data_IF_117903607408
#
_entry.id   IF_117903607408
#
_cell.length_a   1.000
_cell.length_b   1.000
_cell.length_c   1.000
_cell.angle_alpha   90.00
_cell.angle_beta   90.00
_cell.angle_gamma   90.00
#
_symmetry.space_group_name_H-M   'P 1'
#
loop_
_entity.id
_entity.type
_entity.pdbx_description
1 polymer ?
#
# COMPACT_ATOMS: atom_id res chain seq x y z
N UNK A 1 26.76 -16.55 -11.95
CA UNK A 1 26.21 -15.29 -11.76
C UNK A 1 24.72 -15.46 -11.73
N UNK A 2 24.31 -15.41 -10.78
CA UNK A 2 22.85 -14.92 -9.95
C UNK A 2 22.41 -13.79 -10.62
N UNK A 3 21.77 -14.09 -11.72
CA UNK A 3 20.81 -12.86 -12.38
C UNK A 3 19.74 -12.08 -11.43
N UNK A 4 20.43 -10.92 -11.96
CA UNK A 4 19.13 -10.16 -10.77
C UNK A 4 18.10 -10.37 -10.65
N UNK A 5 17.88 -10.63 -9.01
CA UNK A 5 16.12 -11.11 -9.17
C UNK A 5 15.51 -10.39 -9.66
N UNK A 6 14.66 -10.66 -10.32
CA UNK A 6 13.48 -9.68 -11.05
C UNK A 6 12.63 -9.51 -9.45
N UNK A 7 12.22 -7.79 -9.52
CA UNK A 7 11.67 -7.27 -8.88
C UNK A 7 10.18 -7.58 -9.21
N UNK A 8 9.67 -8.62 -8.57
CA UNK A 8 8.34 -9.28 -8.47
C UNK A 8 7.82 -9.24 -7.98
N UNK A 9 5.84 -8.74 -8.29
CA UNK A 9 5.37 -8.84 -7.38
C UNK A 9 4.80 -9.42 -6.20
N UNK A 10 4.76 -9.54 -4.92
CA UNK A 10 4.92 -10.81 -4.24
C UNK A 10 3.25 -11.02 -3.82
N UNK A 11 2.54 -10.80 -4.36
CA UNK A 11 0.90 -11.37 -4.89
C UNK A 11 -0.08 -11.11 -3.80
N UNK A 12 0.00 -9.46 -3.67
CA UNK A 12 -1.27 -8.50 -2.67
C UNK A 12 -2.53 -8.58 -3.39
N UNK A 13 -2.36 -8.83 -4.57
CA UNK A 13 -3.46 -8.95 -5.45
C UNK A 13 -4.14 -10.36 -5.63
N UNK A 14 -3.32 -11.48 -4.58
CA UNK A 14 -3.78 -13.01 -4.76
C UNK A 14 -4.21 -13.40 -3.64
N UNK A 15 -4.89 -13.50 -2.58
CA UNK A 15 -5.68 -13.98 -1.27
C UNK A 15 -5.17 -15.06 -1.02
N UNK A 16 -4.73 -16.48 -2.10
CA UNK A 16 -3.91 -17.53 -2.13
C UNK A 16 -2.66 -17.06 -1.37
N UNK A 17 -2.08 -16.07 -1.93
CA UNK A 17 -0.58 -15.89 -1.57
C UNK A 17 -0.68 -14.52 -0.46
N UNK A 18 -1.51 -13.69 -0.28
CA UNK A 18 -1.37 -12.67 0.84
C UNK A 18 -3.11 -12.80 1.64
N UNK A 19 -3.29 -13.72 2.14
CA UNK A 19 -4.79 -14.13 3.00
C UNK A 19 -5.38 -13.06 3.29
N UNK A 20 -6.32 -12.38 3.32
CA UNK A 20 -7.18 -11.30 4.04
C UNK A 20 -7.03 -11.41 5.14
N UNK A 21 -6.23 -11.96 6.10
CA UNK A 21 -5.87 -11.66 7.68
C UNK A 21 -4.64 -11.04 7.57
N UNK A 22 -3.80 -10.72 6.41
CA UNK A 22 -2.28 -9.73 6.75
C UNK A 22 -3.02 -8.89 5.87
N UNK A 23 -3.88 -8.27 5.63
CA UNK A 23 -4.52 -7.43 5.26
C UNK A 23 -5.21 -6.41 6.24
N UNK A 24 -4.51 -5.79 7.19
CA UNK A 24 -5.00 -4.63 7.87
C UNK A 24 -5.26 -3.09 7.91
N UNK A 25 -5.94 -2.43 8.97
CA UNK A 25 -5.84 -0.82 8.84
C UNK A 25 -5.92 -0.26 9.62
N UNK A 26 -5.85 0.86 9.82
CA UNK A 26 -6.04 1.50 11.22
C UNK A 26 -7.32 1.87 11.60
N UNK A 27 -8.36 2.04 10.44
CA UNK A 27 -9.80 2.25 10.38
C UNK A 27 -10.06 1.69 9.32
N UNK A 28 -11.59 1.28 8.66
CA UNK A 28 -12.01 1.11 7.38
C UNK A 28 -13.67 1.92 7.36
N UNK A 29 -13.85 2.69 6.54
CA UNK A 29 -15.04 3.02 6.29
C UNK A 29 -16.41 2.48 6.49
N UNK A 30 -16.38 1.70 5.60
CA UNK A 30 -17.67 0.77 5.76
C UNK A 30 -17.01 -0.88 5.37
N UNK A 31 -17.85 -1.41 5.64
CA UNK A 31 -17.78 -3.30 4.95
C UNK A 31 -17.98 -3.43 3.41
N UNK A 32 -17.64 -1.62 2.57
CA UNK A 32 -17.42 -1.81 1.30
C UNK A 32 -15.98 -1.53 0.95
N UNK A 33 -15.25 -1.05 2.25
CA UNK A 33 -14.12 -0.87 1.98
C UNK A 33 -13.43 -1.26 3.22
N UNK A 34 -13.25 -2.38 3.33
CA UNK A 34 -12.56 -3.73 4.15
C UNK A 34 -10.92 -3.27 3.98
N UNK A 35 -9.75 -3.19 4.42
CA UNK A 35 -8.56 -3.38 4.25
C UNK A 35 -8.12 -4.70 2.99
N UNK A 36 -8.31 -6.25 3.01
CA UNK A 36 -8.57 -6.33 2.08
C UNK A 36 -9.10 -5.85 0.69
N UNK A 37 -10.14 -5.30 0.58
CA UNK A 37 -10.14 -4.59 -0.66
C UNK A 37 -9.25 -3.63 -1.44
N UNK A 38 -7.99 -3.63 -0.25
CA UNK A 38 -6.88 -3.03 -1.22
C UNK A 38 -5.93 -3.57 -2.29
N UNK A 39 -6.55 -4.67 -2.51
CA UNK A 39 -5.15 -5.65 -3.03
C UNK A 39 -5.31 -4.79 -4.50
N UNK A 40 -4.29 -5.04 -5.11
CA UNK A 40 -4.24 -4.38 -6.43
C UNK A 40 -5.02 -4.58 -7.77
N UNK A 41 -5.78 -4.24 -8.49
CA UNK A 41 -7.08 -4.91 -9.51
C UNK A 41 -8.42 -4.93 -8.62
N UNK A 42 -8.28 -4.66 -7.38
CA UNK A 42 -9.65 -5.20 -6.94
C UNK A 42 -10.95 -4.75 -7.48
N UNK A 43 -11.99 -5.63 -7.58
CA UNK A 43 -13.16 -4.86 -7.99
C UNK A 43 -14.62 -5.00 -7.13
N UNK A 44 -13.84 -5.93 -6.13
CA UNK A 44 -15.23 -6.08 -5.03
C UNK A 44 -15.58 -4.37 -4.06
N UNK A 45 -16.45 -4.85 -3.61
CA UNK A 45 -16.85 -3.55 -2.48
C UNK A 45 -16.75 -2.71 -3.21
N UNK A 46 -16.43 -1.35 -3.05
CA UNK A 46 -15.72 0.25 -3.70
C UNK A 46 -14.74 -0.29 -4.38
N UNK A 47 -14.27 -1.22 -4.13
CA UNK A 47 -12.71 -1.26 -5.03
C UNK A 47 -11.51 -0.88 -4.93
N UNK A 48 -11.18 -0.93 -3.25
CA UNK A 48 -10.74 -0.44 -2.20
C UNK A 48 -10.70 0.21 -1.09
N UNK A 49 -9.21 0.20 -0.73
CA UNK A 49 -9.87 0.15 1.37
C UNK A 49 -9.52 2.02 1.08
N UNK A 50 -10.59 2.46 2.07
CA UNK A 50 -10.21 4.06 2.53
C UNK A 50 -10.77 3.94 4.16
N UNK A 51 -9.98 4.73 5.17
CA UNK A 51 -10.05 5.32 6.33
C UNK A 51 -11.82 5.69 6.23
N UNK A 52 -11.87 5.53 7.99
CA UNK A 52 -13.44 6.23 8.65
C UNK A 52 -13.20 7.59 8.27
N UNK A 53 -12.30 8.34 8.29
CA UNK A 53 -12.48 10.03 8.32
C UNK A 53 -11.14 9.96 6.82
N UNK A 54 -11.80 11.78 6.65
CA UNK A 54 -10.43 12.16 6.06
C UNK A 54 -9.53 13.24 6.93
N UNK A 55 -9.47 12.82 8.34
CA UNK A 55 -8.60 13.60 9.14
C UNK A 55 -7.18 13.21 9.55
N UNK A 56 -6.72 12.07 9.21
CA UNK A 56 -6.02 11.30 9.60
C UNK A 56 -4.62 11.49 8.26
N UNK A 57 -3.96 12.15 7.97
CA UNK A 57 -3.20 12.51 6.80
C UNK A 57 -1.88 12.06 7.64
N UNK A 58 -1.05 11.07 7.17
CA UNK A 58 0.02 10.72 7.76
C UNK A 58 -0.14 9.62 9.35
N UNK A 59 -1.49 9.53 9.55
CA UNK A 59 -1.74 8.90 10.43
C UNK A 59 -2.78 7.45 9.96
N UNK A 60 -3.75 7.76 9.26
CA UNK A 60 -4.58 6.57 9.03
C UNK A 60 -4.08 5.51 7.73
N UNK A 61 -3.36 3.93 7.80
CA UNK A 61 -3.41 3.13 6.78
C UNK A 61 -3.28 2.35 6.97
N UNK A 62 -3.30 1.67 5.30
CA UNK A 62 -3.16 -0.01 4.90
C UNK A 62 -2.31 -0.19 5.32
N UNK A 63 -2.37 -1.84 5.91
CA UNK A 63 -0.99 -2.93 6.44
C UNK A 63 -1.04 -3.82 5.72
N UNK A 64 0.19 -4.24 4.89
CA UNK A 64 0.32 -5.48 4.46
C UNK A 64 1.24 -6.13 5.29
N UNK A 65 1.01 -6.87 5.65
CA UNK A 65 1.62 -8.22 6.25
C UNK A 65 2.47 -9.33 5.38
N UNK A 66 3.50 -9.35 5.54
CA UNK A 66 4.35 -10.32 4.29
C UNK A 66 4.53 -11.60 5.03
N UNK A 67 4.49 -12.09 5.91
CA UNK A 67 4.32 -13.35 6.73
C UNK A 67 6.28 -13.45 6.94
N UNK A 68 7.17 -13.00 6.28
CA UNK A 68 8.66 -12.96 6.60
C UNK A 68 9.16 -11.98 6.02
N UNK A 69 10.41 -11.63 6.39
CA UNK A 69 11.43 -10.51 6.17
C UNK A 69 11.44 -11.03 4.32
N UNK A 70 11.31 -9.60 3.70
CA UNK A 70 11.41 -9.92 2.21
C UNK A 70 12.16 -8.60 0.97
N UNK A 71 12.73 -8.55 1.03
CA UNK A 71 13.51 -7.33 0.43
C UNK A 71 12.83 -6.59 -0.64
N UNK A 72 11.67 -5.83 0.03
CA UNK A 72 10.55 -4.83 -0.86
C UNK A 72 11.79 -4.08 -1.96
N UNK A 73 11.54 -3.75 -3.34
CA UNK A 73 12.21 -3.18 -4.14
C UNK A 73 11.30 -2.24 -4.67
N UNK A 74 9.75 -2.31 -4.54
CA UNK A 74 9.08 -1.63 -5.55
C UNK A 74 7.15 -1.58 -4.93
N UNK A 75 6.92 -0.43 -5.16
CA UNK A 75 5.48 -0.76 -4.12
C UNK A 75 4.68 0.34 -5.37
N UNK A 76 3.09 0.12 -5.44
CA UNK A 76 2.26 0.14 -6.71
C UNK A 76 0.91 0.28 -6.08
N UNK A 77 -0.07 1.35 -6.69
CA UNK A 77 -0.80 2.27 -6.23
C UNK A 77 -2.01 1.89 -7.30
N UNK A 78 -3.26 2.17 -7.05
CA UNK A 78 -4.04 1.99 -7.62
C UNK A 78 -5.51 3.21 -7.02
N UNK A 79 -6.21 3.86 -7.52
CA UNK A 79 -7.65 4.50 -6.77
C UNK A 79 -8.74 3.45 -6.60
N UNK A 80 -9.75 4.27 -6.37
CA UNK A 80 -10.95 2.99 -6.18
C UNK A 80 -11.43 2.52 -7.53
N UNK A 81 -11.48 0.76 -7.69
CA UNK A 81 -12.33 1.12 -9.38
C UNK A 81 -13.69 1.21 -9.40
N UNK A 82 -14.62 1.58 -8.26
CA UNK A 82 -16.04 1.79 -8.84
C UNK A 82 -16.53 3.27 -7.78
N UNK A 83 -16.04 4.01 -7.20
CA UNK A 83 -15.82 5.37 -7.26
C UNK A 83 -14.84 5.74 -7.51
N UNK A 84 -15.19 8.01 -8.02
CA UNK A 84 -14.00 8.26 -7.86
C UNK A 84 -13.11 8.69 -6.58
N UNK A 85 -12.48 7.83 -5.83
CA UNK A 85 -11.94 7.97 -5.07
C UNK A 85 -10.69 7.88 -5.05
N UNK A 86 -9.57 8.47 -4.95
CA UNK A 86 -8.08 7.72 -4.68
C UNK A 86 -7.26 8.52 -3.93
N UNK A 87 -6.08 8.19 -3.47
CA UNK A 87 -5.30 8.84 -2.84
C UNK A 87 -3.61 9.49 -3.85
N UNK A 88 -3.87 10.72 -3.99
CA UNK A 88 -3.40 11.19 -4.39
C UNK A 88 -2.11 11.32 -4.22
N UNK A 89 -1.16 11.26 -2.87
CA UNK A 89 0.13 11.31 -2.63
C UNK A 89 0.06 10.21 -1.34
N UNK A 90 1.21 9.64 -0.74
CA UNK A 90 1.52 8.75 0.09
C UNK A 90 2.81 8.57 0.67
N UNK A 91 2.97 8.15 1.63
CA UNK A 91 4.26 7.54 2.81
C UNK A 91 4.22 6.32 3.25
N UNK A 92 5.40 5.85 3.26
CA UNK A 92 5.97 4.53 3.63
C UNK A 92 6.21 3.80 5.16
N UNK A 93 5.44 3.37 5.62
CA UNK A 93 6.48 3.09 6.98
C UNK A 93 6.76 1.55 6.77
N UNK A 94 7.86 1.12 7.64
CA UNK A 94 8.17 -0.54 7.26
C UNK A 94 8.45 -1.09 9.05
N UNK A 95 8.45 -2.34 9.02
CA UNK A 95 9.10 -3.11 10.54
C UNK A 95 8.84 -4.27 10.16
N UNK A 96 10.17 -4.87 10.45
CA UNK A 96 10.43 -6.32 10.70
C UNK A 96 9.25 -7.05 11.56
N UNK A 97 9.41 -6.41 12.49
CA UNK A 97 8.58 -6.79 13.96
C UNK A 97 7.44 -6.57 14.59
N UNK A 98 6.85 -5.38 13.61
CA UNK A 98 5.81 -4.96 13.68
C UNK A 98 5.67 -4.46 15.03
N UNK A 99 6.79 -3.85 15.56
CA UNK A 99 6.83 -3.25 16.95
C UNK A 99 7.45 -1.67 16.23
N UNK A 100 8.72 -1.60 15.81
CA UNK A 100 8.96 -0.96 15.50
C UNK A 100 9.17 -0.13 13.96
N UNK A 101 8.67 0.75 13.92
CA UNK A 101 8.33 1.29 12.75
C UNK A 101 9.28 2.59 12.37
N UNK A 102 10.45 1.87 10.65
CA UNK A 102 11.00 3.24 10.12
C UNK A 102 10.26 3.85 8.80
N UNK A 103 10.17 4.91 9.02
CA UNK A 103 9.50 5.69 7.49
C UNK A 103 10.80 5.31 6.56
N UNK A 104 10.11 5.42 5.55
CA UNK A 104 10.86 5.17 4.06
C UNK A 104 11.56 6.49 3.38
N UNK A 105 12.88 6.80 3.62
CA UNK A 105 13.30 7.73 3.37
C UNK A 105 14.18 7.87 1.76
N UNK A 106 14.43 9.00 1.40
CA UNK A 106 15.63 8.97 0.37
C UNK A 106 16.38 10.37 0.96
N UNK A 107 17.93 10.10 0.65
CA UNK A 107 18.62 11.00 1.06
C UNK A 107 18.32 11.96 2.47
N UNK A 108 17.52 10.89 3.07
CA UNK A 108 17.39 11.14 4.93
C UNK A 108 15.98 11.66 5.25
N UNK A 109 15.22 12.37 4.03
CA UNK A 109 13.90 12.75 3.78
C UNK A 109 12.79 12.01 3.73
N UNK A 110 12.23 11.75 4.52
CA UNK A 110 10.75 11.58 4.05
C UNK A 110 10.16 11.50 2.90
N UNK A 111 9.85 10.10 2.43
CA UNK A 111 9.57 10.47 0.99
C UNK A 111 8.10 9.95 0.80
N UNK A 112 7.86 11.49 0.07
CA UNK A 112 6.20 11.25 -0.15
C UNK A 112 6.07 11.18 -1.78
N UNK A 113 5.34 9.72 -2.20
CA UNK A 113 5.13 8.99 -3.56
C UNK A 113 3.95 9.86 -4.02
N UNK A 114 4.38 9.60 -5.32
CA UNK A 114 3.50 10.27 -6.42
C UNK A 114 2.21 9.13 -6.26
N UNK A 115 0.97 9.63 -5.65
CA UNK A 115 0.01 8.44 -6.26
C UNK A 115 -1.11 8.33 -7.31
N UNK A 116 -2.20 8.47 -7.58
CA UNK A 116 -2.83 8.50 -8.39
C UNK A 116 -3.62 9.20 -9.01
N UNK A 117 -3.87 9.55 -9.98
CA UNK A 117 -4.75 10.69 -10.72
C UNK A 117 -6.17 10.17 -11.50
N UNK A 118 -6.23 8.66 -11.64
CA UNK A 118 -7.33 8.23 -12.06
C UNK A 118 -7.94 7.26 -10.83
N UNK A 119 -8.49 6.09 -11.44
CA UNK A 119 -9.30 5.09 -10.80
C UNK A 119 -7.96 4.08 -10.98
N UNK A 120 -7.80 3.66 -12.24
CA UNK A 120 -7.19 2.42 -12.89
C UNK A 120 -5.62 2.31 -13.07
N UNK A 121 -5.43 3.29 -13.08
CA UNK A 121 -4.04 3.36 -13.72
C UNK A 121 -3.03 2.80 -12.77
N UNK A 122 -1.93 1.77 -12.68
CA UNK A 122 -1.43 1.59 -12.01
C UNK A 122 0.01 2.24 -11.89
N UNK A 123 0.22 2.78 -10.56
CA UNK A 123 1.26 3.70 -10.32
C UNK A 123 2.34 3.26 -9.78
N UNK A 124 3.66 3.18 -10.30
CA UNK A 124 4.18 2.04 -9.53
C UNK A 124 5.84 2.74 -9.56
N UNK A 125 6.25 2.43 -8.54
CA UNK A 125 7.80 3.21 -7.74
C UNK A 125 8.65 2.47 -7.41
N UNK A 126 9.97 2.35 -7.72
CA UNK A 126 11.25 1.98 -7.25
C UNK A 126 11.48 2.14 -6.09
N UNK A 127 11.91 1.63 -4.83
CA UNK A 127 12.69 1.46 -4.15
C UNK A 127 14.10 1.45 -4.09
N UNK A 128 14.76 2.22 -3.72
CA UNK A 128 16.39 2.26 -4.37
C UNK A 128 17.01 3.10 -2.83
N UNK A 129 17.55 2.15 -2.03
CA UNK A 129 17.77 0.96 -1.85
C UNK A 129 16.67 -0.19 -1.97
N UNK A 130 16.24 -0.97 -2.05
CA UNK A 130 15.00 -1.78 -1.06
C UNK A 130 15.32 -1.98 0.02
N UNK A 131 14.20 -2.75 0.83
CA UNK A 131 14.08 -2.31 1.78
C UNK A 131 14.13 -3.67 2.48
N UNK A 132 14.77 -4.30 3.55
CA UNK A 132 13.83 -5.42 4.50
C UNK A 132 13.17 -5.26 4.96
N UNK A 133 11.85 -5.92 5.31
CA UNK A 133 10.57 -5.71 5.95
C UNK A 133 10.11 -6.76 5.85
N UNK A 134 8.97 -6.40 6.69
CA UNK A 134 7.92 -7.71 6.98
C UNK A 134 6.64 -7.23 7.09
N UNK A 135 6.69 -6.00 6.84
CA UNK A 135 4.91 -5.02 7.53
C UNK A 135 5.57 -3.84 6.50
N UNK A 136 4.14 -3.48 5.59
CA UNK A 136 4.68 -2.35 4.99
C UNK A 136 3.35 -1.26 5.44
N UNK A 137 3.13 -0.22 5.72
CA UNK A 137 1.94 0.61 5.81
C UNK A 137 2.38 1.91 4.87
N UNK A 138 0.91 1.84 4.41
CA UNK A 138 0.84 2.86 3.32
C UNK A 138 -0.24 4.02 4.06
N UNK A 139 0.81 5.36 4.50
CA UNK A 139 -0.30 6.19 4.68
C UNK A 139 -0.16 7.25 3.39
N UNK A 140 -1.80 7.46 3.57
CA UNK A 140 -2.02 8.81 2.61
C UNK A 140 -1.74 9.88 3.46
N UNK A 141 -1.38 11.05 2.56
CA UNK A 141 -1.01 12.37 2.39
C UNK A 141 -1.67 13.21 2.09
N UNK A 142 -2.62 12.83 0.45
CA UNK A 142 -3.51 13.79 -0.25
C UNK A 142 -4.30 12.81 -0.61
N UNK A 143 -5.55 13.75 -1.00
CA UNK A 143 -6.09 12.21 -1.69
C UNK A 143 -7.48 13.64 -2.58
N UNK A 144 -7.80 12.88 -3.16
CA UNK A 144 -9.09 12.78 -4.06
C UNK A 144 -10.26 12.30 -3.63
N UNK A 145 -11.53 13.27 -2.92
CA UNK A 145 -12.78 12.89 -2.51
C UNK A 145 -12.24 12.01 -1.38
N UNK A 146 -11.57 10.94 -1.23
CA UNK A 146 -11.51 9.74 0.13
C UNK A 146 -10.19 9.51 -0.08
N UNK A 147 -9.41 9.04 0.77
CA UNK A 147 -8.24 8.46 0.56
C UNK A 147 -8.40 7.06 0.13
N UNK A 148 -9.52 6.39 -0.89
CA UNK A 148 -9.30 5.04 -1.21
C UNK A 148 -7.86 4.86 -1.96
N UNK A 149 -7.32 3.56 -1.43
CA UNK A 149 -6.35 2.77 -2.38
C UNK A 149 -6.45 1.48 -2.51
N UNK A 150 -5.59 1.11 -3.65
CA UNK A 150 -5.43 -0.40 -3.78
C UNK A 150 -3.75 -0.44 -3.66
N UNK A 151 -3.09 -1.36 -3.60
CA UNK A 151 -1.65 -1.80 -3.37
C UNK A 151 -0.94 -2.90 -3.88
N UNK A 152 -0.55 -2.90 -4.09
CA UNK A 152 1.00 -4.34 -4.53
C UNK A 152 2.40 -4.07 -3.92
N UNK A 153 2.52 -4.78 -3.75
CA UNK A 153 4.31 -5.10 -3.15
C UNK A 153 4.91 -5.93 -3.82
N UNK A 154 6.80 -4.94 -4.57
CA UNK A 154 7.17 -5.96 -5.20
C UNK A 154 8.24 -6.53 -4.48
N UNK A 155 9.09 -7.81 -4.81
CA UNK A 155 10.07 -8.06 -3.98
C UNK A 155 11.16 -8.90 -4.75
#
# INVERSE_FOLDING_TARGET
RTPLSECQPVGVADPNRIPNAQMTASSYYSSRYYPYYGRLNEARGMGGWCPKTQKGPRTDYLQVDLSTVHSVCAVATQGASNIDERTTSYILRMSKDGITWNTYKENNVEKVFQGNTDRNTIVKHALSPAVKTRFVRFYYVSYHSWPAIRVEIYV
#
